data_IF_574973334289
#
_entry.id   IF_574973334289
#
_cell.length_a   1.000
_cell.length_b   1.000
_cell.length_c   1.000
_cell.angle_alpha   90.00
_cell.angle_beta   90.00
_cell.angle_gamma   90.00
#
_symmetry.space_group_name_H-M   'P 1'
#
loop_
_entity.id
_entity.type
_entity.pdbx_description
1 polymer ?
#
# COMPACT_ATOMS: atom_id res chain seq x y z
N UNK A 1 -0.47 12.91 -31.03
CA UNK A 1 -0.30 11.99 -30.19
C UNK A 1 -0.87 11.60 -29.29
N UNK A 2 -1.82 9.71 -29.36
CA UNK A 2 -2.29 9.42 -28.27
C UNK A 2 -1.21 9.47 -27.39
N UNK A 3 -1.44 9.75 -26.36
CA UNK A 3 -0.64 9.30 -25.06
C UNK A 3 -1.74 8.19 -24.16
N UNK A 4 -1.20 7.09 -24.41
CA UNK A 4 -1.58 5.59 -24.07
C UNK A 4 -1.66 5.87 -22.85
N UNK A 5 -2.92 7.00 -21.91
CA UNK A 5 -3.23 6.86 -20.83
C UNK A 5 -3.39 5.20 -19.99
N UNK A 6 -2.68 4.94 -18.83
CA UNK A 6 -2.73 4.35 -18.15
C UNK A 6 -4.29 3.44 -18.03
N UNK A 7 -4.47 2.20 -18.51
CA UNK A 7 -5.68 1.56 -17.92
C UNK A 7 -5.74 0.81 -16.93
N UNK A 8 -6.59 0.83 -16.07
CA UNK A 8 -6.43 -0.31 -14.70
C UNK A 8 -7.93 -1.37 -14.95
N UNK A 9 -6.76 -2.48 -14.42
CA UNK A 9 -8.02 -3.69 -14.14
C UNK A 9 -8.69 -3.82 -13.13
N UNK A 10 -10.10 -3.78 -13.52
CA UNK A 10 -11.05 -3.86 -12.09
C UNK A 10 -11.60 -5.54 -12.11
N UNK A 11 -11.60 -6.01 -11.21
CA UNK A 11 -12.53 -7.24 -11.23
C UNK A 11 -13.83 -7.05 -11.23
N UNK A 12 -14.58 -7.44 -11.68
CA UNK A 12 -16.46 -7.31 -11.38
C UNK A 12 -16.90 -8.48 -11.43
N UNK A 13 -17.45 -8.39 -9.61
CA UNK A 13 -18.13 -9.10 -9.22
C UNK A 13 -19.17 -9.02 -8.78
N UNK A 14 -20.06 -8.49 -9.93
CA UNK A 14 -21.65 -8.25 -10.17
C UNK A 14 -22.25 -9.15 -11.37
N UNK A 15 -23.35 -9.80 -10.86
CA UNK A 15 -23.96 -10.77 -11.80
C UNK A 15 -25.31 -10.17 -12.32
N UNK A 16 -25.86 -9.03 -11.54
CA UNK A 16 -27.18 -8.18 -12.09
C UNK A 16 -26.96 -7.47 -13.19
N UNK A 17 -27.70 -8.21 -14.23
CA UNK A 17 -27.77 -8.52 -15.47
C UNK A 17 -28.81 -6.39 -15.62
N UNK A 18 -29.08 -5.90 -14.85
CA UNK A 18 -29.85 -4.48 -14.96
C UNK A 18 -28.64 -3.64 -14.71
N UNK A 19 -27.53 -4.02 -14.02
CA UNK A 19 -26.60 -2.62 -14.14
C UNK A 19 -25.44 -3.13 -14.80
N UNK A 20 -25.48 -4.07 -15.31
CA UNK A 20 -24.58 -3.93 -16.56
C UNK A 20 -24.05 -3.60 -17.64
N UNK A 21 -25.00 -2.61 -18.18
CA UNK A 21 -24.14 -1.82 -19.05
C UNK A 21 -24.31 -0.05 -18.16
N UNK A 22 -24.58 -0.05 -17.13
CA UNK A 22 -24.36 1.21 -16.42
C UNK A 22 -23.03 1.30 -16.37
N UNK A 23 -22.52 -0.27 -15.70
CA UNK A 23 -21.02 -0.56 -15.20
C UNK A 23 -20.11 -0.20 -16.24
N UNK A 24 -20.32 -1.19 -17.60
CA UNK A 24 -19.90 -0.94 -18.30
C UNK A 24 -19.10 0.28 -18.98
N UNK A 25 -20.21 1.42 -19.01
CA UNK A 25 -20.08 2.11 -19.52
C UNK A 25 -19.48 3.29 -18.53
N UNK A 26 -19.53 3.07 -17.18
CA UNK A 26 -18.36 3.91 -16.72
C UNK A 26 -16.91 3.40 -16.20
N UNK A 27 -17.36 1.81 -17.11
CA UNK A 27 -15.75 1.61 -17.01
C UNK A 27 -14.93 2.13 -18.26
N UNK A 28 -15.73 2.48 -19.20
CA UNK A 28 -15.07 2.86 -20.61
C UNK A 28 -14.81 4.29 -20.16
N UNK A 29 -15.55 4.96 -19.47
CA UNK A 29 -15.47 6.77 -19.48
C UNK A 29 -14.49 6.60 -18.58
N UNK A 30 -14.23 5.56 -17.40
CA UNK A 30 -12.98 5.95 -16.72
C UNK A 30 -11.79 5.22 -16.87
N UNK A 31 -11.02 4.70 -18.02
CA UNK A 31 -10.51 4.12 -18.56
C UNK A 31 -9.99 2.83 -17.60
N UNK A 32 -10.99 2.03 -17.36
CA UNK A 32 -10.58 0.60 -16.55
C UNK A 32 -11.25 -0.42 -17.68
N UNK A 33 -10.90 -1.25 -17.39
CA UNK A 33 -11.29 -2.45 -18.10
C UNK A 33 -11.28 -3.79 -16.84
N UNK A 34 -13.02 -4.09 -17.49
CA UNK A 34 -13.93 -5.00 -16.36
C UNK A 34 -13.54 -6.34 -16.48
N UNK A 35 -12.64 -6.87 -15.84
CA UNK A 35 -12.50 -8.82 -15.61
C UNK A 35 -13.79 -9.09 -15.20
N UNK A 36 -14.40 -9.72 -15.81
CA UNK A 36 -15.17 -10.90 -14.71
C UNK A 36 -14.91 -12.44 -14.86
N UNK A 37 -14.80 -13.00 -14.21
CA UNK A 37 -14.86 -14.36 -12.89
C UNK A 37 -15.77 -15.19 -13.16
N UNK A 38 -15.68 -16.17 -13.30
CA UNK A 38 -16.73 -17.32 -12.56
C UNK A 38 -16.21 -17.43 -11.47
N UNK A 39 -17.30 -17.55 -10.46
CA UNK A 39 -17.12 -18.18 -8.81
C UNK A 39 -15.72 -18.96 -8.50
N UNK A 40 -15.95 -20.04 -8.87
CA UNK A 40 -15.12 -21.54 -9.14
C UNK A 40 -13.49 -20.89 -9.52
N UNK A 41 -13.27 -19.82 -10.47
CA UNK A 41 -12.23 -18.98 -10.91
C UNK A 41 -11.53 -18.74 -10.20
N UNK A 42 -12.64 -17.75 -9.11
CA UNK A 42 -11.76 -16.49 -8.36
C UNK A 42 -10.33 -16.34 -7.73
N UNK A 43 -10.02 -17.06 -6.70
CA UNK A 43 -8.90 -17.35 -6.63
C UNK A 43 -7.50 -17.74 -7.15
N UNK A 44 -7.81 -18.23 -8.89
CA UNK A 44 -7.23 -18.67 -9.61
C UNK A 44 -6.51 -17.04 -10.56
N UNK A 45 -7.87 -16.20 -10.84
CA UNK A 45 -7.58 -14.94 -11.35
C UNK A 45 -7.38 -13.90 -9.96
N UNK A 46 -7.45 -14.08 -8.94
CA UNK A 46 -6.88 -13.23 -7.82
C UNK A 46 -5.25 -13.21 -8.05
N UNK A 47 -4.85 -14.45 -8.27
CA UNK A 47 -3.47 -15.08 -7.88
C UNK A 47 -2.52 -15.10 -9.19
N UNK A 48 -3.56 -14.70 -10.49
CA UNK A 48 -2.52 -14.87 -11.72
C UNK A 48 -2.77 -13.33 -12.36
N UNK A 49 -3.92 -12.45 -11.64
CA UNK A 49 -3.87 -11.12 -12.08
C UNK A 49 -3.09 -9.47 -11.32
N UNK A 50 -2.13 -10.27 -11.22
CA UNK A 50 -0.85 -9.14 -10.57
C UNK A 50 -1.45 -7.87 -10.79
N UNK A 51 -2.06 -7.28 -12.01
CA UNK A 51 -2.42 -6.03 -12.85
C UNK A 51 -3.59 -5.28 -12.18
N UNK A 52 -4.59 -6.23 -11.11
CA UNK A 52 -5.97 -5.77 -10.87
C UNK A 52 -5.71 -4.65 -10.06
N UNK A 53 -6.73 -3.40 -10.33
CA UNK A 53 -6.23 -2.00 -9.68
C UNK A 53 -7.55 -2.42 -8.81
N UNK A 54 -8.69 -2.85 -8.82
CA UNK A 54 -9.43 -2.44 -7.78
C UNK A 54 -10.75 -4.39 -7.90
N UNK A 55 -11.70 -4.34 -6.82
CA UNK A 55 -12.76 -4.99 -6.84
C UNK A 55 -13.93 -4.66 -6.99
N UNK A 56 -15.12 -4.27 -7.56
CA UNK A 56 -16.24 -4.25 -7.93
C UNK A 56 -16.68 -5.05 -7.70
N UNK A 57 -17.32 -4.98 -6.29
CA UNK A 57 -18.50 -6.21 -5.72
C UNK A 57 -19.63 -5.56 -5.17
N UNK A 58 -20.88 -6.41 -6.19
CA UNK A 58 -21.89 -6.29 -5.76
C UNK A 58 -22.41 -6.85 -4.21
N UNK A 59 -23.43 -5.55 -3.24
CA UNK A 59 -23.92 -6.72 -2.40
C UNK A 59 -24.36 -8.27 -2.13
N UNK A 60 -25.07 -8.62 -3.30
CA UNK A 60 -25.89 -9.80 -3.78
C UNK A 60 -25.22 -10.63 -4.44
N UNK A 61 -23.89 -10.29 -4.47
CA UNK A 61 -23.13 -11.61 -5.58
C UNK A 61 -22.79 -12.70 -5.26
N UNK A 62 -22.72 -12.96 -3.50
CA UNK A 62 -22.56 -14.54 -3.42
C UNK A 62 -24.32 -14.78 -2.78
N UNK A 63 -25.27 -14.18 -3.12
CA UNK A 63 -26.76 -14.83 -3.26
C UNK A 63 -27.14 -14.71 -1.64
N UNK A 64 -26.52 -14.61 -0.52
CA UNK A 64 -26.69 -14.13 0.55
C UNK A 64 -25.70 -13.20 0.97
N UNK A 65 -26.15 -12.25 2.08
CA UNK A 65 -25.35 -11.25 2.37
C UNK A 65 -24.53 -11.81 3.02
N UNK A 66 -24.78 -12.95 3.81
CA UNK A 66 -23.10 -13.73 4.71
C UNK A 66 -22.66 -14.84 3.49
N UNK A 67 -22.78 -14.95 2.77
CA UNK A 67 -22.21 -15.95 1.99
C UNK A 67 -20.92 -14.27 0.93
N UNK A 68 -21.77 -13.24 0.58
CA UNK A 68 -21.26 -11.86 -0.17
C UNK A 68 -20.21 -11.81 0.96
N UNK A 69 -20.38 -11.20 2.57
CA UNK A 69 -19.73 -11.23 3.47
C UNK A 69 -18.02 -11.95 2.81
N UNK A 70 -18.75 -13.59 3.29
CA UNK A 70 -17.33 -14.82 3.04
C UNK A 70 -16.42 -14.02 1.64
N UNK A 71 -16.96 -13.96 0.76
CA UNK A 71 -16.22 -13.79 -0.04
C UNK A 71 -15.59 -13.14 -0.45
N UNK A 72 -16.04 -11.52 0.21
CA UNK A 72 -15.32 -10.47 0.07
C UNK A 72 -14.30 -10.25 0.98
N UNK A 73 -14.17 -11.18 2.38
CA UNK A 73 -13.21 -11.19 3.45
C UNK A 73 -12.53 -11.89 2.73
N UNK A 74 -12.34 -13.31 2.16
CA UNK A 74 -11.51 -14.00 1.28
C UNK A 74 -10.46 -13.70 -0.01
N UNK A 75 -11.03 -12.35 -0.32
CA UNK A 75 -10.66 -11.67 -1.56
C UNK A 75 -9.44 -10.92 -0.74
N UNK A 76 -9.83 -9.91 0.32
CA UNK A 76 -8.76 -9.44 0.59
C UNK A 76 -8.34 -9.95 1.70
N UNK A 77 -8.35 -11.27 2.23
CA UNK A 77 -7.09 -12.13 2.67
C UNK A 77 -5.96 -12.86 1.58
N UNK A 78 -6.53 -13.14 0.69
CA UNK A 78 -5.92 -13.21 -0.34
C UNK A 78 -4.83 -11.72 -0.97
N UNK A 79 -5.71 -11.16 -1.56
CA UNK A 79 -4.98 -9.64 -2.15
C UNK A 79 -5.77 -8.54 -1.15
N UNK A 80 -4.67 -7.65 0.38
CA UNK A 80 -5.26 -7.57 0.98
C UNK A 80 -5.16 -5.51 0.44
N UNK A 81 -3.91 -5.73 -0.54
CA UNK A 81 -3.93 -4.04 -0.47
C UNK A 81 -4.77 -3.98 -2.33
N UNK A 82 -5.80 -4.96 -2.68
CA UNK A 82 -6.88 -4.59 -3.67
C UNK A 82 -8.15 -3.73 -2.78
N UNK A 83 -8.34 -2.91 -2.91
CA UNK A 83 -9.45 -2.08 -2.42
C UNK A 83 -11.10 -2.82 -3.24
N UNK A 84 -11.82 -3.18 -2.23
CA UNK A 84 -13.01 -3.88 -2.06
C UNK A 84 -14.14 -2.70 -2.07
N UNK A 85 -14.70 -2.27 -3.37
CA UNK A 85 -15.79 -0.77 -3.53
C UNK A 85 -17.09 -1.57 -3.70
N UNK A 86 -17.40 -1.75 -2.90
CA UNK A 86 -19.45 -2.58 -2.70
C UNK A 86 -20.32 -1.94 -3.39
N UNK A 87 -21.15 -2.38 -4.29
CA UNK A 87 -22.70 -1.66 -5.09
C UNK A 87 -23.46 -2.59 -3.97
N UNK A 88 -24.11 -0.80 -3.35
CA UNK A 88 -25.18 -2.03 -2.45
C UNK A 88 -26.53 -1.26 -3.12
N UNK A 89 -27.53 -2.23 -2.26
CA UNK A 89 -29.00 -1.62 -2.89
C UNK A 89 -30.05 -0.75 -2.99
N UNK A 90 -29.29 -0.04 -1.40
CA UNK A 90 -29.77 1.54 -0.63
C UNK A 90 -29.22 1.97 -0.24
N UNK A 91 -28.22 2.06 0.29
CA UNK A 91 -27.68 2.56 1.22
C UNK A 91 -25.46 2.57 0.96
N UNK A 92 -25.83 4.26 -0.03
CA UNK A 92 -24.48 4.14 -0.32
C UNK A 92 -23.59 4.29 0.51
N UNK A 93 -23.44 4.18 1.85
CA UNK A 93 -22.61 4.27 3.27
C UNK A 93 -21.79 2.96 3.39
N UNK A 94 -20.68 3.23 4.05
CA UNK A 94 -20.11 1.56 4.67
C UNK A 94 -20.54 1.38 6.27
N UNK A 95 -21.05 2.76 6.94
CA UNK A 95 -21.10 2.75 8.27
C UNK A 95 -22.34 1.51 8.36
N UNK A 96 -23.33 1.52 7.38
CA UNK A 96 -24.03 0.72 7.87
C UNK A 96 -24.11 -1.09 7.88
N UNK A 97 -23.02 -1.29 7.34
CA UNK A 97 -22.34 -2.59 6.72
C UNK A 97 -21.89 -3.33 8.45
N UNK A 98 -21.87 -4.54 9.05
CA UNK A 98 -21.13 -4.97 9.64
C UNK A 98 -19.58 -4.91 9.72
N UNK A 99 -19.59 -5.20 11.02
CA UNK A 99 -17.76 -4.64 11.42
C UNK A 99 -16.56 -5.15 10.38
N UNK A 100 -17.14 -6.64 10.79
CA UNK A 100 -16.44 -8.14 9.51
C UNK A 100 -15.88 -7.12 7.87
N UNK A 101 -17.20 -6.60 7.49
CA UNK A 101 -16.68 -5.96 6.11
C UNK A 101 -16.38 -4.78 5.76
N UNK A 102 -16.70 -4.03 7.23
CA UNK A 102 -16.53 -2.53 7.18
C UNK A 102 -14.95 -2.51 7.23
N UNK A 103 -14.32 -3.52 7.80
CA UNK A 103 -12.86 -3.80 7.47
C UNK A 103 -11.87 -4.06 6.41
N UNK A 104 -12.42 -4.52 5.40
CA UNK A 104 -12.42 -5.12 4.11
C UNK A 104 -12.88 -4.45 2.89
N UNK A 105 -14.05 -3.63 2.94
CA UNK A 105 -14.47 -2.57 2.35
C UNK A 105 -14.31 -1.33 2.27
N UNK A 106 -13.90 -0.93 1.30
CA UNK A 106 -12.75 0.70 1.39
C UNK A 106 -14.28 1.65 0.91
N UNK A 107 -15.42 1.51 0.40
CA UNK A 107 -15.77 2.49 0.23
C UNK A 107 -17.50 1.68 -0.64
N UNK A 108 -18.42 1.86 -0.87
CA UNK A 108 -19.92 1.50 -1.40
C UNK A 108 -20.56 3.00 -2.33
N UNK A 109 -21.70 2.59 -3.19
CA UNK A 109 -21.99 3.31 -3.62
C UNK A 109 -23.24 2.67 -4.46
N UNK A 110 -24.42 3.28 -4.76
CA UNK A 110 -25.53 2.90 -5.60
C UNK A 110 -25.74 2.76 -6.73
N UNK A 111 -26.18 2.00 -7.40
CA UNK A 111 -26.36 1.75 -9.06
C UNK A 111 -26.68 2.84 -9.68
N UNK A 112 -27.65 3.86 -8.74
CA UNK A 112 -28.35 4.89 -9.30
C UNK A 112 -27.78 6.16 -9.02
N UNK A 113 -26.87 6.14 -8.62
CA UNK A 113 -25.86 7.35 -8.37
C UNK A 113 -24.27 6.84 -8.74
N UNK A 114 -23.44 7.19 -9.73
CA UNK A 114 -22.29 6.48 -9.76
C UNK A 114 -20.68 7.93 -9.85
N UNK A 115 -21.46 8.60 -9.11
CA UNK A 115 -21.16 9.85 -8.86
C UNK A 115 -20.01 9.53 -7.78
N UNK A 116 -20.50 8.81 -6.41
CA UNK A 116 -19.66 8.95 -5.47
C UNK A 116 -18.39 7.60 -5.42
N UNK A 117 -18.56 6.61 -6.68
CA UNK A 117 -17.62 5.90 -7.51
C UNK A 117 -16.68 6.73 -7.98
N UNK A 118 -16.87 7.55 -8.61
CA UNK A 118 -16.07 8.15 -9.67
C UNK A 118 -15.02 8.88 -8.34
N UNK A 119 -15.25 9.24 -7.39
CA UNK A 119 -14.06 10.30 -6.22
C UNK A 119 -13.30 8.79 -5.97
N UNK A 120 -13.88 7.51 -5.71
CA UNK A 120 -13.05 6.53 -4.89
C UNK A 120 -12.54 6.11 -6.05
N UNK A 121 -12.81 6.09 -7.18
CA UNK A 121 -11.81 5.98 -8.09
C UNK A 121 -10.37 6.27 -8.12
N UNK A 122 -10.50 7.78 -7.93
CA UNK A 122 -9.20 8.88 -8.25
C UNK A 122 -8.23 8.48 -6.73
N UNK A 123 -9.09 7.73 -5.87
CA UNK A 123 -8.35 7.53 -4.39
C UNK A 123 -7.97 6.35 -4.55
N UNK A 124 -8.53 5.45 -4.99
CA UNK A 124 -8.40 3.61 -4.42
C UNK A 124 -7.53 3.11 -6.07
N UNK A 125 -7.82 3.20 -6.95
CA UNK A 125 -7.10 2.86 -8.10
C UNK A 125 -6.26 3.11 -8.64
N UNK A 126 -5.12 2.51 -7.79
CA UNK A 126 -3.85 3.63 -8.27
C UNK A 126 -3.05 3.05 -9.56
N UNK A 127 -3.90 2.25 -10.62
CA UNK A 127 -2.90 2.02 -12.33
C UNK A 127 -3.22 3.75 -12.69
N UNK A 128 -4.45 4.21 -12.40
CA UNK A 128 -4.63 5.56 -13.11
C UNK A 128 -3.15 6.66 -12.63
N UNK A 129 -2.67 6.60 -11.41
CA UNK A 129 -1.54 7.23 -11.20
C UNK A 129 -0.16 6.27 -11.15
N UNK A 130 -0.40 5.17 -10.68
CA UNK A 130 0.54 4.33 -10.23
C UNK A 130 0.01 2.71 -10.59
N UNK A 131 1.86 2.21 -11.51
CA UNK A 131 1.17 0.59 -11.99
C UNK A 131 1.15 -0.14 -10.51
N UNK A 132 -0.04 -1.09 -10.83
CA UNK A 132 -0.29 -2.00 -9.22
C UNK A 132 0.94 -2.84 -9.06
N UNK A 133 1.81 -3.24 -10.20
CA UNK A 133 2.91 -4.22 -9.60
C UNK A 133 4.23 -3.48 -8.87
N UNK A 134 4.02 -2.11 -9.10
CA UNK A 134 4.75 -0.61 -8.19
C UNK A 134 3.62 -1.20 -6.62
N UNK A 135 2.40 -0.77 -6.76
CA UNK A 135 2.29 -0.63 -5.09
C UNK A 135 2.15 -1.99 -4.32
N UNK A 136 1.49 -3.26 -4.96
CA UNK A 136 1.82 -4.51 -4.71
C UNK A 136 3.35 -4.93 -4.07
N UNK A 137 4.36 -4.19 -4.85
CA UNK A 137 5.62 -4.84 -5.21
C UNK A 137 6.11 -4.15 -3.31
N UNK A 138 5.62 -2.80 -3.48
CA UNK A 138 6.33 -2.08 -2.27
C UNK A 138 5.60 -2.48 -0.93
N UNK A 139 4.12 -2.80 -0.91
CA UNK A 139 3.67 -3.41 -0.03
C UNK A 139 4.57 -4.73 0.70
N UNK A 140 4.37 -6.03 -0.46
CA UNK A 140 4.86 -7.13 -0.24
C UNK A 140 6.24 -6.88 0.24
N UNK A 141 7.13 -5.89 -0.35
CA UNK A 141 8.67 -5.91 -0.08
C UNK A 141 8.59 -5.12 1.50
N UNK A 142 7.93 -4.57 1.84
CA UNK A 142 7.78 -4.02 3.25
C UNK A 142 7.48 -4.31 4.19
N UNK A 143 6.17 -5.37 4.24
CA UNK A 143 6.13 -6.22 5.07
C UNK A 143 7.19 -7.01 5.40
N UNK A 144 7.96 -8.00 4.50
CA UNK A 144 8.60 -8.92 4.54
C UNK A 144 9.98 -8.20 5.74
N UNK A 145 10.37 -7.32 5.17
CA UNK A 145 11.48 -6.42 6.02
C UNK A 145 10.67 -6.22 7.07
N UNK A 146 9.69 -5.47 7.16
CA UNK A 146 9.04 -5.73 8.73
C UNK A 146 8.81 -6.93 9.50
N UNK A 147 8.25 -7.98 8.93
CA UNK A 147 8.41 -9.18 9.75
C UNK A 147 9.99 -9.89 10.04
N UNK A 148 11.02 -9.34 9.26
CA UNK A 148 11.85 -10.05 9.99
C UNK A 148 12.99 -8.87 10.47
N UNK A 149 12.70 -7.64 10.74
CA UNK A 149 12.85 -7.13 11.66
C UNK A 149 11.87 -7.29 13.20
N UNK A 150 11.17 -7.26 13.10
CA UNK A 150 10.11 -7.41 14.06
C UNK A 150 9.12 -9.13 14.16
N UNK A 151 10.44 -9.60 14.64
CA UNK A 151 10.05 -11.59 14.49
C UNK A 151 9.15 -11.67 15.13
N UNK A 152 9.21 -10.76 16.65
CA UNK A 152 7.96 -11.29 17.68
C UNK A 152 6.33 -10.46 17.46
N UNK A 153 6.72 -10.02 16.59
CA UNK A 153 5.53 -8.71 15.69
C UNK A 153 4.30 -9.65 15.01
N UNK A 154 3.47 -9.60 14.65
CA UNK A 154 2.59 -9.85 13.14
C UNK A 154 2.02 -8.68 12.89
N UNK A 155 2.64 -8.93 11.36
CA UNK A 155 2.27 -7.32 10.49
C UNK A 155 1.43 -7.57 9.27
N UNK A 156 0.69 -6.54 9.74
CA UNK A 156 -0.27 -6.47 8.71
C UNK A 156 -0.25 -4.84 7.57
N UNK A 157 -0.93 -5.32 6.44
CA UNK A 157 -0.90 -3.76 5.89
C UNK A 157 -2.70 -3.67 5.42
N UNK A 158 -3.04 -2.18 5.40
CA UNK A 158 -3.97 -2.19 5.41
C UNK A 158 -4.06 -1.57 3.93
N UNK A 159 -5.45 -1.52 3.01
CA UNK A 159 -5.17 -0.95 1.95
C UNK A 159 -4.74 0.19 1.34
N UNK A 160 -3.51 0.77 0.34
CA UNK A 160 -3.14 1.45 0.32
C UNK A 160 -4.13 2.59 -0.39
N UNK A 161 -3.59 3.81 -0.25
CA UNK A 161 -4.69 5.09 -0.21
C UNK A 161 -3.22 5.98 -1.32
N UNK A 162 -4.14 7.12 -2.10
CA UNK A 162 -3.32 8.12 -2.71
C UNK A 162 -3.78 9.30 -1.38
N UNK A 163 -2.85 10.25 -0.81
CA UNK A 163 -2.81 11.43 -0.60
C UNK A 163 -2.67 12.48 -1.92
N UNK A 164 -3.16 13.73 -2.07
CA UNK A 164 -2.94 14.77 -2.73
C UNK A 164 -2.67 15.88 -1.80
N UNK A 165 -1.87 16.21 -0.58
CA UNK A 165 -1.78 17.32 -0.06
C UNK A 165 -0.73 17.30 0.10
N UNK A 166 -0.22 18.98 0.17
CA UNK A 166 1.62 19.17 0.41
C UNK A 166 1.92 19.19 1.73
N UNK A 167 1.04 18.55 2.56
CA UNK A 167 1.73 18.46 4.07
C UNK A 167 1.35 17.45 4.83
N UNK A 168 2.49 17.09 5.26
CA UNK A 168 2.44 15.93 5.91
C UNK A 168 2.42 15.81 7.49
N UNK A 169 1.54 15.43 8.39
CA UNK A 169 1.92 15.42 9.67
C UNK A 169 2.56 14.25 10.09
N UNK A 170 3.27 14.25 11.33
CA UNK A 170 3.53 13.13 11.77
C UNK A 170 4.74 13.52 12.98
N UNK A 171 5.17 12.75 13.95
CA UNK A 171 5.97 13.21 15.00
C UNK A 171 7.42 12.81 14.86
N UNK A 172 7.37 11.30 14.17
CA UNK A 172 9.00 11.16 13.75
C UNK A 172 8.94 10.59 12.28
N UNK A 173 9.94 11.08 11.19
CA UNK A 173 9.67 10.26 10.31
C UNK A 173 11.68 10.49 10.15
N UNK A 174 11.99 9.23 8.85
CA UNK A 174 12.70 8.93 8.22
C UNK A 174 12.65 9.05 7.02
N UNK A 175 13.15 9.61 6.12
CA UNK A 175 13.18 10.14 4.64
C UNK A 175 14.87 9.59 3.92
N UNK A 176 14.24 9.23 2.76
CA UNK A 176 15.45 9.35 1.97
C UNK A 176 15.31 9.35 0.52
N UNK A 177 15.76 10.00 -0.32
CA UNK A 177 15.70 10.28 -1.74
C UNK A 177 15.94 9.33 -2.43
N UNK A 178 14.81 8.51 -3.35
CA UNK A 178 14.42 8.03 -4.73
C UNK A 178 14.92 8.66 -6.05
N UNK A 179 15.81 7.84 -6.58
CA UNK A 179 15.70 8.45 -7.80
C UNK A 179 16.32 7.49 -8.98
N UNK A 180 16.11 7.41 -10.44
CA UNK A 180 15.76 6.72 -10.93
C UNK A 180 15.23 6.70 -12.37
N UNK A 181 15.62 6.31 -13.65
CA UNK A 181 15.28 7.24 -14.82
C UNK A 181 13.69 6.81 -15.20
N UNK A 182 13.00 5.98 -14.37
CA UNK A 182 11.34 6.63 -14.16
C UNK A 182 10.70 7.34 -13.03
N UNK A 183 11.43 7.92 -12.00
CA UNK A 183 10.81 8.04 -10.77
C UNK A 183 11.89 9.23 -10.01
N UNK A 184 11.27 9.90 -9.50
CA UNK A 184 12.70 11.36 -8.67
C UNK A 184 11.64 11.47 -7.43
N UNK A 185 12.05 11.26 -6.74
CA UNK A 185 11.19 11.94 -5.11
C UNK A 185 11.73 11.49 -3.81
N UNK A 186 10.95 10.62 -2.66
CA UNK A 186 11.70 10.82 -2.16
C UNK A 186 10.42 9.23 -1.02
N UNK A 187 10.93 8.41 -0.29
CA UNK A 187 10.48 7.19 0.74
C UNK A 187 10.51 8.41 1.81
N UNK A 188 9.43 7.83 2.31
CA UNK A 188 9.39 8.54 3.71
C UNK A 188 8.96 6.74 4.71
N UNK A 189 9.16 7.16 5.95
CA UNK A 189 8.50 6.09 7.10
C UNK A 189 8.48 7.12 8.02
N UNK A 190 7.31 6.99 8.96
CA UNK A 190 6.61 7.63 9.75
C UNK A 190 5.92 6.77 10.69
N UNK A 191 6.20 7.31 12.46
CA UNK A 191 5.79 6.77 13.27
C UNK A 191 5.76 7.74 13.83
N UNK A 192 5.03 7.49 15.65
CA UNK A 192 4.72 7.97 16.62
C UNK A 192 5.78 7.39 17.44
N UNK A 193 6.43 8.72 18.26
CA UNK A 193 7.71 8.40 19.02
C UNK A 193 7.12 7.28 20.34
N UNK A 194 6.01 7.72 21.50
CA UNK A 194 5.76 7.30 22.75
C UNK A 194 5.24 5.87 22.19
N UNK A 195 4.63 5.51 21.06
CA UNK A 195 4.22 4.05 20.86
C UNK A 195 5.31 2.99 20.75
N UNK A 196 6.31 3.36 19.63
CA UNK A 196 7.23 2.95 19.12
C UNK A 196 8.69 2.54 20.34
N UNK A 197 8.23 3.36 20.86
CA UNK A 197 9.46 3.44 22.31
C UNK A 197 8.79 2.44 23.22
N UNK A 198 7.91 2.15 23.62
CA UNK A 198 7.07 0.91 24.44
C UNK A 198 7.42 0.07 23.56
N UNK A 199 7.22 -0.61 22.43
CA UNK A 199 7.58 -1.22 21.78
C UNK A 199 9.02 -1.59 22.01
N UNK A 200 9.43 -0.83 21.44
CA UNK A 200 11.48 -1.34 21.81
C UNK A 200 12.30 -1.61 23.45
N UNK A 201 11.29 -1.10 23.95
CA UNK A 201 11.55 -1.44 25.66
C UNK A 201 11.23 -2.99 25.60
N UNK A 202 10.07 -2.99 25.38
CA UNK A 202 9.41 -4.61 25.52
C UNK A 202 9.91 -5.84 24.95
N UNK A 203 10.57 -5.80 23.70
CA UNK A 203 11.26 -6.43 22.67
C UNK A 203 12.40 -6.65 23.09
N UNK A 204 13.55 -5.60 24.11
CA UNK A 204 14.48 -5.77 24.23
C UNK A 204 15.30 -5.58 22.49
N UNK A 205 14.92 -4.90 21.36
CA UNK A 205 15.36 -5.20 19.86
C UNK A 205 16.14 -4.04 20.06
N UNK A 206 16.99 -4.04 21.03
CA UNK A 206 18.56 -2.44 21.55
C UNK A 206 19.48 -4.03 21.45
N UNK A 207 20.77 -3.55 20.80
CA UNK A 207 21.67 -4.89 21.05
C UNK A 207 22.42 -4.45 22.11
N UNK A 208 22.37 -3.50 22.76
CA UNK A 208 23.19 -3.36 24.16
C UNK A 208 22.17 -3.38 25.32
N UNK A 209 22.43 -3.98 26.60
CA UNK A 209 21.79 -3.89 27.74
C UNK A 209 22.19 -2.90 28.35
N UNK A 210 20.60 -1.75 27.98
CA UNK A 210 21.17 -0.33 28.70
C UNK A 210 20.41 -0.81 30.00
N UNK A 211 20.97 -0.10 30.81
CA UNK A 211 20.35 0.14 32.20
C UNK A 211 19.73 1.47 32.20
N UNK A 212 18.48 1.52 31.52
CA UNK A 212 17.15 2.72 30.78
C UNK A 212 16.17 2.01 29.82
N UNK A 213 15.04 2.95 29.99
CA UNK A 213 14.48 3.00 29.11
C UNK A 213 14.32 3.28 27.17
N UNK A 214 14.33 2.92 26.36
CA UNK A 214 14.71 3.47 25.13
C UNK A 214 14.51 4.46 24.72
N UNK A 215 15.45 5.41 24.26
CA UNK A 215 15.40 6.81 24.10
C UNK A 215 14.84 6.85 22.21
N UNK A 216 15.14 8.35 22.05
CA UNK A 216 14.87 8.53 21.04
C UNK A 216 16.42 8.19 19.98
N UNK A 217 17.57 7.65 20.36
CA UNK A 217 18.50 7.47 19.63
C UNK A 217 18.13 5.68 19.42
N UNK A 218 17.27 5.11 20.09
CA UNK A 218 17.16 3.87 19.88
C UNK A 218 15.71 3.34 18.54
N UNK A 219 14.79 4.12 18.50
CA UNK A 219 14.28 4.42 17.76
C UNK A 219 14.56 5.18 16.48
N UNK A 220 15.71 6.11 16.44
CA UNK A 220 16.59 6.96 15.24
C UNK A 220 17.39 4.89 14.72
N UNK A 221 18.02 4.49 15.41
CA UNK A 221 18.75 3.64 14.70
C UNK A 221 17.24 2.53 14.25
N UNK A 222 16.65 2.01 14.50
CA UNK A 222 15.48 0.81 14.58
C UNK A 222 14.71 1.82 13.36
N UNK A 223 14.43 2.80 12.99
CA UNK A 223 13.48 3.05 11.78
C UNK A 223 14.31 3.60 10.84
N UNK A 224 15.82 4.50 11.14
CA UNK A 224 17.05 4.33 9.78
C UNK A 224 17.09 3.02 9.39
N UNK A 225 17.42 1.65 10.13
CA UNK A 225 17.33 0.48 9.74
C UNK A 225 17.01 -0.07 8.79
N UNK A 226 15.30 -0.02 9.20
CA UNK A 226 14.00 0.01 8.45
C UNK A 226 14.16 0.58 7.24
N UNK A 227 14.48 1.94 7.09
CA UNK A 227 14.19 2.64 6.33
C UNK A 227 15.48 1.88 4.70
N UNK A 228 16.06 1.88 5.46
CA UNK A 228 17.65 1.52 4.90
C UNK A 228 17.23 0.20 3.85
N UNK A 229 16.90 -0.63 4.59
CA UNK A 229 16.62 -2.22 4.29
C UNK A 229 15.42 -2.14 3.26
N UNK A 230 14.22 -1.35 3.43
CA UNK A 230 13.16 -1.05 2.30
C UNK A 230 13.62 -0.36 1.28
N UNK A 231 14.82 0.65 1.10
CA UNK A 231 15.22 1.55 0.07
C UNK A 231 16.48 0.76 -0.77
N UNK A 232 16.86 -0.75 -0.11
CA UNK A 232 17.82 -1.63 -0.39
C UNK A 232 17.42 -2.35 -1.68
N UNK A 233 15.89 -2.88 -0.89
CA UNK A 233 15.33 -3.74 -1.90
C UNK A 233 14.63 -3.67 -3.14
N UNK A 234 13.71 -1.96 -2.67
CA UNK A 234 13.18 -1.05 -3.73
C UNK A 234 13.97 -1.11 -4.54
N UNK A 235 15.82 -0.56 -4.43
CA UNK A 235 16.58 0.29 -5.27
C UNK A 235 17.01 -1.36 -6.41
N UNK A 236 17.17 -2.35 -5.62
CA UNK A 236 17.45 -3.99 -6.25
C UNK A 236 16.22 -4.14 -6.74
N UNK A 237 14.93 -4.30 -6.69
CA UNK A 237 13.79 -4.77 -7.28
C UNK A 237 13.23 -3.34 -8.56
N UNK A 238 13.40 -2.02 -8.65
CA UNK A 238 12.85 -1.31 -9.63
C UNK A 238 13.73 -0.57 -10.34
N UNK A 239 14.74 -0.51 -9.41
CA UNK A 239 15.92 0.75 -10.23
C UNK A 239 17.13 -0.21 -11.19
N UNK A 240 17.71 -1.31 -10.55
CA UNK A 240 18.60 -2.08 -11.02
C UNK A 240 20.25 -1.52 -11.20
N UNK A 241 20.75 -2.28 -12.01
CA UNK A 241 22.43 -1.42 -12.46
C UNK A 241 22.43 -0.52 -13.19
N UNK A 242 21.23 -0.53 -13.91
CA UNK A 242 21.94 0.50 -14.93
C UNK A 242 21.84 2.19 -14.80
N UNK A 243 21.77 2.10 -14.21
CA UNK A 243 21.83 3.57 -13.38
C UNK A 243 23.11 3.94 -12.65
N UNK A 244 24.73 3.15 -13.52
CA UNK A 244 25.82 3.66 -12.76
C UNK A 244 26.31 4.57 -12.06
N UNK A 245 25.87 5.64 -12.88
CA UNK A 245 25.76 6.66 -12.32
C UNK A 245 25.33 7.53 -10.72
N UNK A 246 24.51 6.79 -10.41
CA UNK A 246 23.61 6.96 -9.23
C UNK A 246 24.35 5.93 -8.40
N UNK A 247 25.45 4.93 -8.16
CA UNK A 247 26.09 4.05 -7.58
C UNK A 247 27.02 4.80 -6.59
N UNK A 248 27.38 6.00 -6.87
CA UNK A 248 28.99 6.71 -5.99
C UNK A 248 28.21 7.10 -4.72
N UNK A 249 26.74 7.49 -4.89
CA UNK A 249 26.47 7.91 -3.46
C UNK A 249 25.69 7.00 -2.84
N UNK A 250 26.43 7.04 -1.85
CA UNK A 250 25.58 6.12 -0.40
C UNK A 250 24.80 6.97 0.33
N UNK A 251 23.32 6.73 0.14
CA UNK A 251 21.86 7.42 0.84
C UNK A 251 21.93 7.08 2.07
N UNK A 252 22.15 8.03 2.87
CA UNK A 252 21.69 7.78 4.54
C UNK A 252 20.42 8.61 4.58
N UNK A 253 19.45 7.38 5.37
CA UNK A 253 18.19 8.11 5.82
C UNK A 253 18.23 9.43 6.63
N UNK A 254 17.70 10.55 6.49
CA UNK A 254 17.51 11.86 7.26
C UNK A 254 16.20 11.42 8.22
N UNK A 255 16.30 11.54 9.58
CA UNK A 255 15.69 11.07 10.71
C UNK A 255 14.90 12.69 10.92
N UNK A 256 13.81 12.89 11.35
CA UNK A 256 13.71 14.44 11.59
C UNK A 256 12.61 13.90 12.76
N UNK A 257 12.80 14.78 13.97
CA UNK A 257 11.61 14.54 14.97
C UNK A 257 11.25 15.78 14.85
N UNK A 258 9.74 16.22 14.90
CA UNK A 258 9.28 17.78 14.51
C UNK A 258 7.69 17.18 15.31
N UNK A 259 7.51 16.85 16.11
CA UNK A 259 6.54 16.99 17.60
C UNK A 259 5.41 17.93 17.17
N UNK A 260 4.34 18.19 16.75
CA UNK A 260 3.61 19.72 16.55
C UNK A 260 3.86 20.14 15.47
N UNK A 261 5.10 19.49 14.17
CA UNK A 261 5.04 20.73 13.23
C UNK A 261 4.44 19.58 12.01
N UNK A 262 4.63 20.19 10.77
CA UNK A 262 4.33 19.55 10.16
C UNK A 262 5.48 19.95 8.77
N UNK A 263 5.45 19.12 7.71
CA UNK A 263 6.67 19.29 6.72
C UNK A 263 5.53 19.45 5.03
N UNK A 264 6.28 20.18 4.68
CA UNK A 264 5.33 21.07 3.25
C UNK A 264 6.88 20.29 1.80
N UNK A 265 6.31 19.47 0.99
CA UNK A 265 7.30 18.96 0.01
C UNK A 265 6.87 20.26 -1.02
N UNK A 266 6.48 20.91 -1.16
CA UNK A 266 5.83 22.19 -2.11
C UNK A 266 5.26 21.36 -3.75
N UNK A 267 5.00 20.04 -3.62
CA UNK A 267 4.64 19.69 -4.78
C UNK A 267 2.97 19.17 -4.59
N UNK A 268 2.08 19.13 -5.58
CA UNK A 268 0.73 19.01 -5.85
C UNK A 268 1.21 17.42 -6.17
N UNK A 269 1.43 16.65 -6.34
CA UNK A 269 1.62 15.20 -6.67
C UNK A 269 1.29 14.40 -5.80
N UNK A 270 0.16 13.63 -6.31
CA UNK A 270 -0.55 12.06 -5.67
C UNK A 270 0.73 11.69 -4.96
N UNK A 271 0.66 11.14 -3.50
CA UNK A 271 1.83 10.75 -2.74
C UNK A 271 0.91 9.33 -2.57
N UNK A 272 1.61 8.64 -2.81
CA UNK A 272 1.47 7.22 -2.45
C UNK A 272 1.73 6.65 -1.15
N UNK A 273 0.38 6.12 -0.07
CA UNK A 273 0.62 5.79 1.32
C UNK A 273 0.10 4.31 1.23
N UNK A 274 1.03 3.98 2.44
CA UNK A 274 0.58 2.77 2.96
C UNK A 274 0.96 2.95 4.28
N UNK A 275 -0.08 2.27 5.26
CA UNK A 275 -0.44 1.87 6.64
C UNK A 275 0.20 0.65 7.28
N UNK A 276 1.37 -0.03 8.26
CA UNK A 276 0.59 -1.21 8.66
C UNK A 276 1.29 -0.89 10.12
N UNK A 277 0.36 -2.40 10.74
CA UNK A 277 0.41 -2.65 11.94
C UNK A 277 0.64 -3.37 12.93
N UNK A 278 2.02 -3.37 13.69
CA UNK A 278 2.82 -3.84 14.02
C UNK A 278 2.20 -4.61 15.55
N UNK A 279 1.16 -5.72 15.33
CA UNK A 279 0.56 -6.20 16.44
C UNK A 279 1.21 -7.13 17.46
N UNK A 280 1.38 -7.29 19.01
CA UNK A 280 1.91 -8.11 19.72
C UNK A 280 0.81 -9.09 19.72
N UNK A 281 1.18 -10.26 19.55
CA UNK A 281 0.27 -11.22 20.02
C UNK A 281 -0.17 -11.52 21.37
N UNK A 282 0.39 -11.52 22.33
CA UNK A 282 0.29 -12.03 23.48
C UNK A 282 -0.19 -10.25 23.92
N UNK A 283 -0.27 -9.32 24.01
CA UNK A 283 -1.18 -8.32 24.73
C UNK A 283 -2.17 -8.01 23.70
N UNK A 284 -1.95 -8.09 22.15
CA UNK A 284 -2.98 -7.29 21.56
C UNK A 284 -2.98 -5.65 21.14
N UNK A 285 -1.90 -5.16 21.89
CA UNK A 285 -1.21 -3.74 21.36
C UNK A 285 -0.42 -3.80 20.01
N UNK A 286 -0.91 -2.56 19.70
CA UNK A 286 -0.56 -2.37 17.69
C UNK A 286 -0.27 -1.15 18.10
N UNK A 287 1.00 -1.02 17.55
CA UNK A 287 1.29 0.48 16.56
C UNK A 287 1.82 0.61 15.24
N UNK A 288 1.31 1.98 14.87
CA UNK A 288 1.43 2.19 13.16
C UNK A 288 2.89 2.55 12.69
N UNK A 289 2.87 2.03 12.03
CA UNK A 289 3.95 2.85 10.67
C UNK A 289 3.09 3.60 9.56
N UNK A 290 3.66 4.29 9.19
CA UNK A 290 2.94 4.61 7.84
C UNK A 290 4.05 5.06 6.89
N UNK A 291 4.14 4.46 5.52
CA UNK A 291 4.78 4.40 4.37
C UNK A 291 4.83 5.47 3.19
N UNK A 292 5.47 6.38 3.16
CA UNK A 292 4.53 7.53 1.66
C UNK A 292 6.14 7.65 0.31
N UNK A 293 5.68 7.21 -0.76
CA UNK A 293 6.22 7.83 -1.46
C UNK A 293 5.89 9.07 -2.35
N UNK A 294 7.07 9.96 -2.17
CA UNK A 294 6.34 10.95 -2.78
C UNK A 294 7.34 11.25 -4.31
N UNK A 295 6.68 11.10 -5.30
CA UNK A 295 7.56 11.47 -6.49
C UNK A 295 7.12 13.01 -7.09
N UNK A 296 7.87 14.04 -6.10
CA UNK A 296 7.75 15.13 -6.63
C UNK A 296 8.17 15.78 -7.44
N UNK A 297 9.52 15.13 -8.38
CA UNK A 297 10.44 16.07 -9.02
C UNK A 297 10.05 15.33 -10.65
N UNK A 298 9.90 14.07 -10.71
CA UNK A 298 9.64 13.55 -12.08
C UNK A 298 9.05 12.15 -11.62
N UNK A 299 7.84 11.73 -12.76
CA UNK A 299 7.15 10.53 -12.66
C UNK A 299 6.80 10.29 -14.26
N UNK A 300 7.29 8.94 -14.49
CA UNK A 300 7.17 8.17 -15.77
C UNK A 300 6.66 7.13 -15.78
N UNK A 301 5.68 6.39 -15.22
CA UNK A 301 4.99 5.79 -15.09
C UNK A 301 5.03 4.34 -16.15
N UNK A 302 5.45 4.59 -17.61
CA UNK A 302 5.41 4.12 -18.51
C UNK A 302 6.99 3.67 -18.80
N UNK A 303 7.89 3.96 -18.00
CA UNK A 303 9.18 3.80 -17.76
C UNK A 303 9.54 2.90 -17.23
N UNK A 304 8.19 2.49 -15.85
CA UNK A 304 8.75 1.38 -15.25
C UNK A 304 8.59 -0.21 -15.29
N UNK A 305 9.90 -0.09 -15.20
CA UNK A 305 9.81 -2.17 -15.71
C UNK A 305 10.47 -2.76 -13.94
N UNK A 306 10.05 -3.69 -13.56
CA UNK A 306 10.32 -4.62 -12.37
C UNK A 306 11.69 -5.49 -13.11
N UNK A 307 12.88 -5.43 -12.38
CA UNK A 307 13.80 -5.51 -12.92
C UNK A 307 14.15 -7.16 -12.26
N UNK A 308 13.68 -7.23 -11.03
CA UNK A 308 13.59 -8.40 -10.70
C UNK A 308 12.74 -8.85 -9.61
N UNK A 309 12.63 -10.20 -9.91
CA UNK A 309 10.72 -10.73 -9.31
C UNK A 309 10.90 -11.12 -8.20
N UNK A 310 11.95 -11.66 -7.63
CA UNK A 310 12.63 -12.66 -6.39
C UNK A 310 13.35 -12.01 -5.52
N UNK A 311 12.11 -11.28 -4.43
CA UNK A 311 12.54 -10.85 -3.28
C UNK A 311 13.15 -12.03 -2.05
N UNK A 312 12.17 -13.00 -2.33
CA UNK A 312 12.54 -14.39 -1.30
C UNK A 312 14.14 -14.98 -1.82
N UNK A 313 14.42 -14.96 -2.85
CA UNK A 313 15.75 -14.82 -3.54
C UNK A 313 16.73 -14.22 -3.17
N UNK A 314 16.52 -12.82 -2.62
CA UNK A 314 17.47 -11.83 -2.66
C UNK A 314 17.53 -12.23 -1.01
N UNK A 315 16.98 -12.52 -0.11
CA UNK A 315 17.09 -12.75 1.18
C UNK A 315 17.84 -14.05 0.87
N UNK A 316 17.80 -14.76 0.49
CA UNK A 316 18.41 -16.47 0.67
C UNK A 316 19.64 -16.50 -0.16
N UNK A 317 19.89 -15.76 -0.86
CA UNK A 317 20.99 -15.14 -1.32
C UNK A 317 22.17 -14.08 -0.86
N UNK A 318 21.51 -13.72 0.42
CA UNK A 318 22.82 -12.99 1.26
C UNK A 318 22.74 -11.50 0.92
N UNK A 319 22.46 -11.35 -0.31
CA UNK A 319 22.27 -9.87 -1.01
C UNK A 319 21.78 -8.61 -0.12
N UNK A 320 20.92 -9.01 0.88
CA UNK A 320 20.54 -8.05 1.73
C UNK A 320 21.46 -8.37 3.28
N UNK A 321 22.36 -8.02 3.51
CA UNK A 321 23.52 -8.15 4.76
C UNK A 321 22.58 -7.74 5.55
N UNK A 322 22.34 -8.01 6.45
CA UNK A 322 21.35 -7.83 7.94
C UNK A 322 23.24 -7.02 8.79
N UNK A 323 22.81 -5.79 8.70
CA UNK A 323 24.55 -5.78 9.70
C UNK A 323 23.52 -5.28 11.15
#
# INVERSE_FOLDING_TARGET
>A
MNINKPVSKVLVLDDCPIHKDALKRFCDENNLVGVKVGKNRLQSVLRSNIDLGAVLFAEGYGGSPEASAEIAIRINAVRPELPIIMRRDRDPGVDSLPESLRRVICAAYVAHDMAPLRRVIDEYIFSLDYPNALVRGISDLTQAILGDVFKDLTITSDTPYIVRDRIIFGEVLSLIPLESAWCRGYMMMQAEEAPILDLLDRYQMIDQPKDGEADFRDLNSVLGEVTNLIWGSFRNRYVGDADASLRSQVQVPLLVNHKHKYISFGSGNPQLCFMYSLTDPHSGRSVKLYQRFVFSLSWSPEDFKEVNDDVGAMVEAGELDLF
#
